data_IF_985741771527
#
_entry.id   IF_985741771527
#
_cell.length_a   1.000
_cell.length_b   1.000
_cell.length_c   1.000
_cell.angle_alpha   90.00
_cell.angle_beta   90.00
_cell.angle_gamma   90.00
#
_symmetry.space_group_name_H-M   'P 1'
#
loop_
_entity.id
_entity.type
_entity.pdbx_description
1 polymer ?
#
# COMPACT_ATOMS: atom_id res chain seq x y z
N UNK A 1 -4.28 -7.53 -16.38
CA UNK A 1 -4.75 -8.62 -16.47
C UNK A 1 -5.27 -9.18 -15.40
N UNK A 2 -6.30 -9.98 -15.10
CA UNK A 2 -6.88 -10.36 -13.37
C UNK A 2 -5.98 -11.71 -13.26
N UNK A 3 -5.24 -11.50 -12.28
CA UNK A 3 -4.41 -12.73 -11.58
C UNK A 3 -5.49 -14.13 -11.47
N UNK A 4 -4.68 -15.30 -11.20
CA UNK A 4 -5.86 -16.45 -10.95
C UNK A 4 -5.07 -16.99 -9.49
N UNK A 5 -6.40 -17.39 -8.47
CA UNK A 5 -5.97 -17.63 -7.06
C UNK A 5 -4.66 -18.88 -7.05
N UNK A 6 -3.95 -18.59 -6.93
CA UNK A 6 -2.62 -19.86 -6.57
C UNK A 6 -3.37 -21.32 -5.66
N UNK A 7 -4.41 -21.42 -5.26
CA UNK A 7 -5.41 -22.55 -5.10
C UNK A 7 -5.49 -23.46 -6.46
N UNK A 8 -5.96 -22.42 -7.02
CA UNK A 8 -6.48 -23.11 -8.90
C UNK A 8 -5.55 -23.35 -9.19
N UNK A 9 -4.20 -22.95 -9.32
CA UNK A 9 -2.79 -22.68 -9.59
C UNK A 9 -2.10 -24.37 -10.00
N UNK A 10 -2.87 -24.22 -7.84
CA UNK A 10 -2.33 -26.01 -6.89
C UNK A 10 -2.91 -26.74 -8.19
N UNK A 11 -4.63 -26.80 -7.72
CA UNK A 11 -5.19 -27.73 -8.31
C UNK A 11 -4.91 -28.32 -9.68
N UNK A 12 -4.77 -27.39 -10.75
CA UNK A 12 -4.25 -27.49 -12.02
C UNK A 12 -3.12 -27.68 -12.41
N UNK A 13 -1.77 -27.71 -11.38
CA UNK A 13 -0.53 -28.75 -11.60
C UNK A 13 -0.74 -29.86 -10.82
N UNK A 14 -1.94 -30.21 -10.07
CA UNK A 14 -2.45 -31.27 -8.99
C UNK A 14 -0.76 -31.27 -8.36
N UNK A 15 -0.67 -30.53 -7.62
CA UNK A 15 0.55 -30.23 -6.17
C UNK A 15 -0.41 -31.09 -5.31
N UNK A 16 0.73 -31.87 -4.59
CA UNK A 16 0.31 -32.14 -2.90
C UNK A 16 0.98 -31.22 -1.88
N UNK A 17 0.87 -30.20 -2.13
CA UNK A 17 0.95 -28.85 -1.07
C UNK A 17 1.04 -27.85 -2.07
N UNK A 18 0.67 -26.90 -1.00
CA UNK A 18 0.62 -25.61 -1.68
C UNK A 18 1.87 -24.87 -1.74
N UNK A 19 2.73 -25.30 -0.59
CA UNK A 19 3.74 -24.69 -0.40
C UNK A 19 5.03 -24.99 -2.06
N UNK A 20 4.92 -25.85 -2.94
CA UNK A 20 5.30 -25.97 -4.21
C UNK A 20 4.53 -24.88 -5.37
N UNK A 21 3.81 -25.05 -4.82
CA UNK A 21 2.85 -23.47 -5.60
C UNK A 21 3.02 -22.21 -5.06
N UNK A 22 3.77 -21.62 -3.81
CA UNK A 22 3.84 -20.44 -3.46
C UNK A 22 5.10 -19.79 -3.87
N UNK A 23 5.97 -21.03 -4.66
CA UNK A 23 7.12 -20.69 -5.71
C UNK A 23 6.43 -18.97 -6.77
N UNK A 24 5.17 -19.68 -7.51
CA UNK A 24 4.70 -18.60 -8.26
C UNK A 24 3.82 -17.32 -7.41
N UNK A 25 3.84 -17.23 -6.09
CA UNK A 25 3.11 -15.96 -5.68
C UNK A 25 3.64 -14.65 -6.04
N UNK A 26 5.05 -14.67 -6.04
CA UNK A 26 5.46 -13.27 -6.66
C UNK A 26 4.95 -12.89 -8.35
N UNK A 27 4.52 -14.10 -8.53
CA UNK A 27 3.72 -13.67 -10.29
C UNK A 27 2.37 -12.58 -9.75
N UNK A 28 1.96 -12.74 -9.01
CA UNK A 28 0.06 -11.85 -8.01
C UNK A 28 0.53 -10.31 -9.31
N UNK A 29 0.14 -9.74 -9.66
CA UNK A 29 -0.18 -8.39 -10.16
C UNK A 29 0.00 -7.24 -8.85
N UNK A 30 -0.81 -8.01 -8.02
CA UNK A 30 -0.27 -6.53 -6.46
C UNK A 30 0.97 -7.66 -5.84
N UNK A 31 1.58 -8.33 -6.06
CA UNK A 31 2.53 -8.54 -5.10
C UNK A 31 3.34 -7.86 -4.28
N UNK A 32 4.03 -6.77 -5.19
CA UNK A 32 4.95 -5.52 -5.13
C UNK A 32 4.17 -4.58 -4.10
N UNK A 33 2.57 -4.45 -4.07
CA UNK A 33 2.33 -3.13 -3.39
C UNK A 33 1.53 -3.77 -2.35
N UNK A 34 1.24 -5.02 -2.43
CA UNK A 34 0.47 -5.93 -1.27
C UNK A 34 2.20 -5.86 -0.24
N UNK A 35 3.07 -6.27 -0.32
CA UNK A 35 4.54 -6.43 0.42
C UNK A 35 5.38 -5.20 0.59
N UNK A 36 5.21 -4.29 0.07
CA UNK A 36 5.00 -2.50 0.74
C UNK A 36 4.24 -2.40 2.01
N UNK A 37 2.79 -2.62 1.68
CA UNK A 37 1.90 -2.25 2.63
C UNK A 37 1.90 -3.14 3.76
N UNK A 38 2.86 -4.28 3.69
CA UNK A 38 2.96 -5.19 4.83
C UNK A 38 4.09 -4.39 5.65
N UNK A 39 4.86 -3.52 4.99
CA UNK A 39 5.90 -2.78 5.52
C UNK A 39 5.51 -2.55 6.62
N UNK A 40 4.13 -2.01 6.99
CA UNK A 40 3.78 -0.78 7.84
C UNK A 40 4.10 0.61 7.43
N UNK A 41 4.97 0.55 6.48
CA UNK A 41 4.46 2.41 5.95
C UNK A 41 2.89 2.88 5.39
N UNK A 42 3.14 3.38 7.10
CA UNK A 42 1.85 4.96 6.60
C UNK A 42 2.65 5.74 6.78
N UNK A 43 2.31 6.41 5.61
CA UNK A 43 3.08 8.15 5.29
C UNK A 43 1.83 8.82 5.89
N UNK A 44 1.47 8.72 7.19
CA UNK A 44 0.95 9.66 7.39
C UNK A 44 1.21 11.10 7.84
N UNK A 45 1.77 12.12 6.50
CA UNK A 45 1.93 13.52 6.39
C UNK A 45 0.95 14.41 7.44
N UNK A 46 1.23 14.24 8.22
CA UNK A 46 0.42 15.47 8.90
C UNK A 46 0.54 16.60 8.82
N UNK A 47 0.37 17.00 7.31
CA UNK A 47 0.54 18.25 7.08
C UNK A 47 -0.31 19.23 7.87
N UNK A 48 -0.02 19.85 9.24
CA UNK A 48 -0.34 20.56 9.94
C UNK A 48 -0.61 22.18 9.33
N UNK A 49 -1.95 22.21 8.59
CA UNK A 49 -2.00 23.42 7.96
C UNK A 49 -1.75 24.64 9.26
N UNK A 50 -0.61 25.71 9.40
CA UNK A 50 -0.76 26.00 10.42
C UNK A 50 -1.42 27.46 9.68
N UNK A 51 -2.72 27.47 10.00
CA UNK A 51 -3.45 28.59 9.55
C UNK A 51 -2.94 30.12 10.02
N UNK A 52 -2.00 30.31 9.02
CA UNK A 52 -1.19 31.75 9.30
C UNK A 52 -2.36 32.99 8.83
N UNK A 53 -3.49 33.17 9.74
CA UNK A 53 -4.40 34.34 9.40
C UNK A 53 -4.95 34.86 10.78
N UNK A 54 -4.25 35.26 11.34
CA UNK A 54 -4.56 36.73 12.39
C UNK A 54 -3.46 37.60 12.31
N UNK A 55 -2.88 37.85 11.35
CA UNK A 55 -1.89 38.94 11.37
C UNK A 55 -2.53 39.87 10.35
N UNK A 56 -3.49 40.55 11.04
CA UNK A 56 -4.67 41.70 10.70
C UNK A 56 -4.61 42.57 11.21
N UNK A 57 -3.65 43.71 11.15
CA UNK A 57 -4.53 45.04 11.67
C UNK A 57 -3.43 45.44 12.98
N UNK A 58 -2.75 45.46 13.20
CA UNK A 58 -1.77 46.88 14.77
C UNK A 58 -0.77 47.09 13.66
N UNK A 59 -1.22 47.94 12.69
CA UNK A 59 -0.07 48.92 12.39
C UNK A 59 -1.03 50.68 11.85
N UNK A 60 -1.65 51.08 13.04
CA UNK A 60 -2.32 52.27 12.53
C UNK A 60 -1.49 53.35 13.71
N UNK A 61 -0.45 54.29 13.56
CA UNK A 61 -0.31 55.56 13.07
C UNK A 61 -0.75 56.74 14.53
N UNK A 62 0.47 57.15 15.17
CA UNK A 62 0.25 58.25 15.68
C UNK A 62 -0.67 58.64 16.97
#
# INVERSE_FOLDING_TARGET
>A
MKGVLLFEVSKLLRHASIQMTERYAHLAPDYLHDAVASLGFSAQFQHSEKTREKVVGQNGLK
#
